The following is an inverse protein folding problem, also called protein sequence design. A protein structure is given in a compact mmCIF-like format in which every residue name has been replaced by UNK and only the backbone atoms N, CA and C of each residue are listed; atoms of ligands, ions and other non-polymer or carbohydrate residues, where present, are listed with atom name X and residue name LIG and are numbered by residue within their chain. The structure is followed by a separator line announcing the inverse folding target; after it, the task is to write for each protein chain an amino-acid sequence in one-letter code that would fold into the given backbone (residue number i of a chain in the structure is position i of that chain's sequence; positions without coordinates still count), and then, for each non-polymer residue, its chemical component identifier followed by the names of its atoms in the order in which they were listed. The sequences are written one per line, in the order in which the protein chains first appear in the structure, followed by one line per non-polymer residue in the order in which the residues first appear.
data_IF_594778794584
#
_entry.id   IF_594778794584
#
_cell.length_a   1.000
_cell.length_b   1.000
_cell.length_c   1.000
_cell.angle_alpha   90.00
_cell.angle_beta   90.00
_cell.angle_gamma   90.00
#
_symmetry.space_group_name_H-M   'P 1'
#
loop_
_entity.id
_entity.type
_entity.pdbx_description
1 polymer ?
#
# COMPACT_ATOMS: atom_id res chain seq x y z
N UNK A 1 10.20 -34.98 -8.57
CA UNK A 1 10.39 -34.60 -7.22
C UNK A 1 9.14 -34.19 -6.78
N UNK A 2 9.32 -34.41 -5.59
CA UNK A 2 8.50 -33.88 -4.60
C UNK A 2 8.47 -32.29 -4.36
N UNK A 3 7.86 -31.34 -4.94
CA UNK A 3 7.81 -29.57 -4.64
C UNK A 3 7.80 -29.71 -3.00
N UNK A 4 8.61 -29.35 -2.17
CA UNK A 4 8.85 -28.92 -0.88
C UNK A 4 7.84 -28.07 -1.13
N UNK A 5 6.85 -28.71 0.76
CA UNK A 5 5.61 -27.16 0.69
C UNK A 5 6.33 -26.10 0.86
N UNK A 6 5.31 -24.48 0.40
CA UNK A 6 5.28 -23.50 0.82
C UNK A 6 5.54 -23.02 2.05
N UNK A 7 6.18 -21.51 2.19
CA UNK A 7 6.08 -21.18 3.49
C UNK A 7 5.69 -19.94 3.44
N UNK A 8 3.94 -20.18 3.95
CA UNK A 8 3.19 -19.04 4.42
C UNK A 8 3.87 -18.00 5.61
N UNK A 9 3.80 -16.83 5.22
CA UNK A 9 4.65 -15.15 5.57
C UNK A 9 3.86 -14.27 6.11
N UNK A 10 2.60 -14.65 5.97
CA UNK A 10 0.93 -13.82 6.31
C UNK A 10 1.23 -13.19 7.50
N UNK A 11 1.75 -12.34 7.91
CA UNK A 11 1.07 -11.06 8.52
C UNK A 11 0.54 -11.09 9.70
N UNK A 12 0.54 -10.52 10.68
CA UNK A 12 -0.53 -10.78 11.55
C UNK A 12 -1.45 -10.05 11.63
N UNK A 13 -1.59 -8.68 11.03
CA UNK A 13 -2.48 -8.00 11.04
C UNK A 13 -3.67 -8.51 9.78
N UNK A 14 -3.14 -9.55 9.28
CA UNK A 14 -4.39 -10.30 8.11
C UNK A 14 -4.73 -11.39 8.28
N UNK A 15 -4.58 -11.74 9.34
CA UNK A 15 -5.39 -13.26 10.08
C UNK A 15 -6.60 -13.26 10.10
N UNK A 16 -6.76 -12.09 10.59
CA UNK A 16 -8.35 -12.66 11.24
C UNK A 16 -9.32 -11.96 10.33
N UNK A 17 -9.84 -12.33 9.28
CA UNK A 17 -10.24 -11.76 8.38
C UNK A 17 -10.04 -10.88 7.63
N UNK A 18 -9.12 -9.70 7.98
CA UNK A 18 -9.40 -7.94 7.81
C UNK A 18 -8.55 -8.35 6.27
N UNK A 19 -8.33 -9.21 6.07
CA UNK A 19 -7.74 -9.35 4.24
C UNK A 19 -9.30 -8.85 3.29
N UNK A 20 -9.97 -9.42 3.98
CA UNK A 20 -11.09 -9.32 2.97
C UNK A 20 -12.14 -7.79 3.41
N UNK A 21 -10.95 -6.95 4.16
CA UNK A 21 -11.77 -5.64 5.03
C UNK A 21 -12.97 -5.58 5.33
N UNK A 22 -12.80 -6.77 6.30
CA UNK A 22 -13.83 -7.17 7.48
C UNK A 22 -13.15 -6.93 8.56
N UNK A 23 -13.36 -5.62 9.29
CA UNK A 23 -12.59 -5.08 10.71
C UNK A 23 -12.59 -6.31 11.68
N UNK A 24 -11.66 -6.67 12.74
CA UNK A 24 -11.92 -7.41 13.71
C UNK A 24 -12.54 -6.80 14.92
N UNK A 25 -12.70 -7.34 16.10
CA UNK A 25 -13.09 -6.84 17.47
C UNK A 25 -11.90 -6.22 18.30
N UNK A 26 -10.99 -6.46 17.49
CA UNK A 26 -9.76 -5.44 18.44
C UNK A 26 -9.53 -4.18 17.68
N UNK A 27 -9.69 -4.36 16.23
CA UNK A 27 -10.07 -2.94 15.59
C UNK A 27 -10.76 -2.08 15.80
N UNK A 28 -11.70 -2.33 16.26
CA UNK A 28 -13.07 -1.81 16.33
C UNK A 28 -12.98 -0.98 17.66
N UNK A 29 -12.26 -1.60 19.06
CA UNK A 29 -12.15 -1.13 19.93
C UNK A 29 -10.83 -0.01 19.97
N UNK A 30 -10.03 -0.02 19.37
CA UNK A 30 -9.12 0.73 18.96
C UNK A 30 -9.44 1.69 18.41
N UNK A 31 -9.94 1.32 17.33
CA UNK A 31 -10.53 2.99 16.66
C UNK A 31 -11.68 3.57 17.33
N UNK A 32 -12.85 2.92 18.26
CA UNK A 32 -13.29 3.25 19.12
C UNK A 32 -12.77 4.51 20.07
N UNK A 33 -11.59 3.90 20.60
CA UNK A 33 -10.68 4.59 21.70
C UNK A 33 -10.05 5.89 20.60
N UNK A 34 -9.94 5.64 19.42
CA UNK A 34 -8.49 7.09 18.54
C UNK A 34 -10.38 8.11 18.52
N UNK A 35 -11.05 7.58 17.86
CA UNK A 35 -12.21 8.21 18.11
C UNK A 35 -12.36 9.35 18.88
N UNK A 36 -12.64 8.87 19.99
CA UNK A 36 -12.62 9.91 21.71
C UNK A 36 -11.42 10.83 21.70
N UNK A 37 -10.05 9.99 21.63
CA UNK A 37 -8.92 10.82 21.51
C UNK A 37 -9.01 12.25 20.27
N UNK A 38 -9.72 11.70 19.36
CA UNK A 38 -9.53 12.64 17.87
C UNK A 38 -10.33 13.78 18.40
N UNK A 39 -11.19 13.18 18.60
CA UNK A 39 -12.52 14.43 19.49
C UNK A 39 -12.24 15.02 20.76
N UNK A 40 -11.58 14.81 21.65
CA UNK A 40 -11.30 15.66 22.85
C UNK A 40 -10.31 16.37 22.69
N UNK A 41 -9.14 16.17 22.00
CA UNK A 41 -7.62 17.05 21.51
C UNK A 41 -8.02 18.19 20.22
N UNK A 42 -8.55 17.45 19.16
CA UNK A 42 -8.55 18.37 18.01
C UNK A 42 -9.93 18.35 17.53
N UNK A 43 -11.12 17.99 18.12
CA UNK A 43 -12.21 18.58 18.34
C UNK A 43 -13.01 17.91 16.72
N UNK A 44 -12.73 16.86 16.04
CA UNK A 44 -12.78 16.09 15.11
C UNK A 44 -13.75 15.02 15.28
N UNK A 45 -14.94 14.94 15.15
CA UNK A 45 -16.18 14.18 15.05
C UNK A 45 -15.75 12.92 13.71
N UNK A 46 -15.59 13.52 13.01
CA UNK A 46 -14.92 13.20 11.29
C UNK A 46 -13.66 13.39 11.19
N UNK A 47 -13.18 12.64 9.85
CA UNK A 47 -11.98 12.32 9.63
C UNK A 47 -11.59 12.08 8.19
N UNK A 48 -10.87 12.86 7.35
CA UNK A 48 -10.67 12.64 5.70
C UNK A 48 -10.86 11.40 5.56
N UNK A 49 -11.45 10.62 4.15
CA UNK A 49 -11.10 9.32 3.84
C UNK A 49 -9.92 8.66 3.67
N UNK A 50 -9.00 8.74 3.20
CA UNK A 50 -7.72 8.64 3.55
C UNK A 50 -7.18 8.07 4.82
N UNK A 51 -7.32 9.02 5.85
CA UNK A 51 -6.69 9.23 6.90
C UNK A 51 -7.76 7.86 7.68
N UNK A 52 -8.77 7.73 7.87
CA UNK A 52 -9.69 6.60 7.65
C UNK A 52 -9.56 4.98 7.25
N UNK A 53 -8.91 5.13 6.26
CA UNK A 53 -8.58 4.18 5.66
C UNK A 53 -7.46 3.54 5.89
N UNK A 54 -6.41 4.60 6.45
CA UNK A 54 -5.19 4.05 6.81
C UNK A 54 -5.32 3.60 7.97
N UNK A 55 -6.54 4.25 8.95
CA UNK A 55 -6.51 3.35 10.24
C UNK A 55 -7.10 1.89 9.85
N UNK A 56 -8.09 1.94 8.82
CA UNK A 56 -8.40 0.34 8.64
C UNK A 56 -7.47 -0.70 8.40
N UNK A 57 -6.17 -0.27 8.26
CA UNK A 57 -5.17 -0.77 7.54
C UNK A 57 -3.87 -0.69 8.18
N UNK A 58 -3.54 -0.29 8.92
CA UNK A 58 -2.61 0.18 10.06
C UNK A 58 -2.02 -1.16 10.90
N UNK A 59 -0.91 -1.35 11.31
CA UNK A 59 -0.68 -2.45 12.39
C UNK A 59 -1.37 -1.37 13.68
N UNK A 60 -2.08 -2.24 14.08
CA UNK A 60 -3.09 -2.35 15.65
C UNK A 60 -2.36 -1.40 17.15
N UNK A 61 -1.06 -2.31 17.16
CA UNK A 61 0.25 -1.45 17.99
C UNK A 61 0.40 -0.44 17.52
N UNK A 62 0.16 0.17 16.34
CA UNK A 62 0.92 1.38 15.40
C UNK A 62 -0.58 2.40 16.20
N UNK A 63 -1.54 1.73 15.80
CA UNK A 63 -3.16 3.04 16.62
C UNK A 63 -2.87 3.10 18.04
N UNK A 64 -2.66 1.67 18.59
CA UNK A 64 -2.45 2.25 20.13
C UNK A 64 -1.48 2.96 20.26
N UNK A 65 -0.06 2.65 20.20
CA UNK A 65 1.08 3.52 20.26
C UNK A 65 0.37 5.43 19.94
N UNK A 66 -0.08 5.46 18.42
CA UNK A 66 -0.95 6.98 18.34
C UNK A 66 -1.61 7.32 19.59
N UNK A 67 -2.35 6.08 20.18
CA UNK A 67 -3.59 6.88 21.60
C UNK A 67 -2.50 7.05 22.28
N UNK A 68 -1.90 6.50 22.80
CA UNK A 68 -0.79 6.59 23.97
C UNK A 68 -0.16 7.68 23.87
N UNK A 69 0.64 7.97 23.02
CA UNK A 69 1.11 9.65 22.42
C UNK A 69 0.39 10.68 22.96
N UNK A 70 -0.68 10.49 22.31
CA UNK A 70 -1.56 12.04 22.03
C UNK A 70 -2.18 11.64 23.46
N UNK A 71 -2.12 10.89 24.19
CA UNK A 71 -2.59 11.01 25.68
C UNK A 71 -1.63 11.30 26.93
N UNK A 72 -0.56 10.91 26.60
CA UNK A 72 0.75 11.26 27.66
C UNK A 72 1.21 12.67 26.95
N UNK A 73 0.96 13.36 25.85
CA UNK A 73 1.16 15.07 25.52
C UNK A 73 1.42 15.63 26.32
N UNK A 74 2.22 16.28 27.05
CA UNK A 74 2.49 17.46 28.36
C UNK A 74 1.15 18.13 28.40
N UNK A 75 0.87 18.92 27.29
CA UNK A 75 0.05 19.13 26.89
C UNK A 75 -1.07 19.42 25.44
N UNK A 76 -2.43 19.84 25.78
CA UNK A 76 -2.98 19.61 24.27
C UNK A 76 -2.50 20.49 22.80
N UNK A 77 -1.92 21.13 23.25
CA UNK A 77 -0.81 21.72 22.49
C UNK A 77 -0.08 21.13 21.27
N UNK A 78 0.67 20.03 22.16
CA UNK A 78 1.40 19.16 21.41
C UNK A 78 0.84 17.69 21.40
N UNK A 79 0.19 17.31 21.84
CA UNK A 79 -0.97 16.68 21.61
C UNK A 79 -1.45 16.66 20.22
N UNK A 80 -1.93 17.59 19.48
CA UNK A 80 -2.87 18.10 18.45
C UNK A 80 -1.67 18.36 17.31
N UNK A 81 -0.15 18.96 17.79
CA UNK A 81 0.72 18.73 17.05
C UNK A 81 1.05 17.34 16.46
N UNK A 82 0.85 16.65 16.78
CA UNK A 82 1.05 14.87 16.88
C UNK A 82 -0.04 14.55 16.22
N UNK A 83 -0.93 14.66 16.01
CA UNK A 83 -2.35 14.10 15.33
C UNK A 83 -2.46 14.87 13.90
N UNK A 84 -3.16 16.10 14.05
CA UNK A 84 -3.25 16.72 13.24
C UNK A 84 -2.36 17.02 11.50
N UNK A 85 -1.32 17.13 11.97
CA UNK A 85 -0.59 16.44 10.97
C UNK A 85 -0.54 15.44 9.98
N UNK A 86 -0.44 14.24 10.96
CA UNK A 86 -1.58 12.97 10.79
C UNK A 86 -2.63 12.56 9.57
N UNK A 87 -3.27 13.14 10.72
CA UNK A 87 -4.83 13.56 9.81
C UNK A 87 -4.68 14.06 8.32
N UNK A 88 -4.06 15.11 8.06
CA UNK A 88 -3.70 16.11 6.73
C UNK A 88 -3.15 15.42 5.85
N UNK A 89 -1.58 14.46 6.14
CA UNK A 89 -0.96 14.48 5.65
C UNK A 89 -1.51 12.70 4.41
N UNK A 90 -2.35 12.36 4.50
CA UNK A 90 -2.70 11.21 4.25
C UNK A 90 -3.18 10.64 2.78
N UNK A 91 -3.77 12.15 2.41
CA UNK A 91 -4.65 12.24 1.05
C UNK A 91 -3.58 12.41 0.33
N UNK A 92 -2.07 13.65 0.70
CA UNK A 92 -0.97 13.56 -0.10
C UNK A 92 -0.67 12.04 -0.15
N UNK A 93 -0.15 11.70 0.40
CA UNK A 93 0.66 10.21 0.41
C UNK A 93 -0.06 9.07 -0.55
N UNK A 94 -1.25 9.55 -0.51
CA UNK A 94 -2.49 8.75 -1.54
C UNK A 94 -2.01 9.28 -2.97
N UNK A 95 -2.13 10.52 -3.10
CA UNK A 95 -1.71 10.91 -4.48
C UNK A 95 -0.38 10.66 -4.78
N UNK A 96 1.03 10.62 -3.99
CA UNK A 96 1.72 10.10 -4.27
C UNK A 96 2.02 8.87 -5.13
N UNK A 97 1.46 7.98 -4.05
CA UNK A 97 1.20 6.30 -4.69
C UNK A 97 0.52 6.28 -5.76
N UNK A 98 -0.69 6.98 -6.18
CA UNK A 98 -1.73 6.68 -6.98
C UNK A 98 -0.57 7.44 -8.35
N UNK A 99 0.47 8.36 -8.13
CA UNK A 99 0.90 8.98 -9.25
C UNK A 99 -0.22 10.22 -9.98
N UNK A 100 -1.53 10.58 -9.25
CA UNK A 100 -2.47 11.78 -9.22
C UNK A 100 -1.87 12.76 -9.22
N UNK A 101 -0.27 13.35 -8.56
CA UNK A 101 -0.04 14.81 -8.76
C UNK A 101 -0.14 15.55 -10.39
N UNK A 102 -0.85 16.35 -10.12
CA UNK A 102 -1.11 17.57 -11.26
C UNK A 102 0.44 17.81 -11.67
N UNK A 103 1.20 16.60 -12.27
CA UNK A 103 2.67 17.26 -13.05
C UNK A 103 1.97 17.00 -14.32
N UNK A 104 1.43 17.92 -15.19
CA UNK A 104 1.47 17.51 -16.75
C UNK A 104 2.30 16.95 -17.40
N UNK A 105 1.51 15.79 -17.92
CA UNK A 105 2.38 15.01 -19.08
C UNK A 105 3.22 16.08 -19.84
N UNK A 106 4.36 16.57 -19.16
CA UNK A 106 5.86 16.73 -20.02
C UNK A 106 5.68 15.57 -20.67
N UNK A 107 5.13 15.32 -22.19
CA UNK A 107 6.20 14.97 -23.31
C UNK A 107 7.26 15.48 -23.53
N UNK A 108 8.40 14.82 -22.66
CA UNK A 108 9.66 15.21 -22.23
C UNK A 108 10.49 13.97 -22.17
N UNK A 109 10.71 13.53 -23.26
CA UNK A 109 12.73 12.69 -23.30
C UNK A 109 12.89 11.89 -22.56
N UNK A 110 12.60 10.43 -22.95
CA UNK A 110 12.74 8.81 -22.36
C UNK A 110 14.51 9.02 -21.11
N UNK A 111 13.79 9.13 -19.97
CA UNK A 111 14.58 8.32 -18.61
C UNK A 111 14.55 7.27 -19.12
N UNK A 112 15.81 6.46 -19.55
CA UNK A 112 16.18 4.97 -19.84
C UNK A 112 15.39 4.31 -18.57
N UNK A 113 14.29 3.71 -18.80
CA UNK A 113 13.50 2.48 -18.34
C UNK A 113 14.84 1.39 -18.37
N UNK A 114 14.78 1.20 -17.23
CA UNK A 114 15.68 0.01 -16.64
C UNK A 114 15.33 -0.88 -17.88
N UNK A 115 16.06 -1.12 -19.50
CA UNK A 115 15.28 -1.92 -20.17
C UNK A 115 15.70 -3.80 -20.06
N UNK A 116 16.76 -3.53 -19.64
CA UNK A 116 16.94 -5.03 -18.41
C UNK A 116 15.81 -5.96 -17.64
N UNK A 117 15.74 -4.38 -16.89
CA UNK A 117 14.50 -4.99 -15.54
C UNK A 117 13.27 -5.62 -16.29
N UNK A 118 13.21 -4.52 -16.92
CA UNK A 118 11.70 -4.45 -17.92
C UNK A 118 11.60 -6.07 -18.34
N UNK A 119 12.60 -6.28 -19.38
CA UNK A 119 12.98 -7.55 -19.94
C UNK A 119 12.95 -8.63 -18.71
N UNK A 120 13.81 -9.01 -18.23
CA UNK A 120 13.84 -10.20 -17.12
C UNK A 120 12.39 -10.01 -16.53
N UNK A 121 11.14 -9.08 -16.33
CA UNK A 121 10.31 -9.10 -15.95
C UNK A 121 9.99 -10.25 -16.79
N UNK A 122 9.65 -9.44 -17.87
CA UNK A 122 8.56 -10.56 -18.98
C UNK A 122 8.85 -11.63 -19.46
N UNK A 123 10.49 -11.91 -19.25
CA UNK A 123 10.77 -13.53 -19.67
C UNK A 123 10.59 -14.45 -18.16
N UNK A 124 10.72 -13.94 -16.90
CA UNK A 124 10.05 -14.81 -15.60
C UNK A 124 8.98 -14.56 -15.88
N UNK A 125 7.78 -14.15 -16.25
CA UNK A 125 6.10 -14.15 -16.46
C UNK A 125 5.68 -14.66 -17.48
N UNK A 126 6.83 -15.50 -18.73
CA UNK A 126 6.80 -16.09 -19.93
C UNK A 126 5.82 -15.11 -21.08
N UNK A 127 6.20 -13.76 -21.11
CA UNK A 127 5.49 -12.80 -22.07
C UNK A 127 4.06 -12.54 -21.71
N UNK A 128 3.28 -13.21 -20.73
CA UNK A 128 1.91 -12.93 -20.45
C UNK A 128 1.74 -12.46 -19.28
N UNK A 129 0.39 -11.79 -19.00
CA UNK A 129 -0.50 -11.16 -17.94
C UNK A 129 -0.14 -12.51 -16.87
N UNK A 130 0.47 -11.93 -15.78
CA UNK A 130 0.32 -13.25 -14.40
C UNK A 130 -1.04 -13.55 -13.90
N UNK A 131 -1.99 -12.83 -14.00
CA UNK A 131 -3.73 -12.29 -13.56
C UNK A 131 -4.66 -13.48 -14.39
N UNK A 132 -4.57 -13.07 -16.04
CA UNK A 132 -5.43 -13.51 -17.02
C UNK A 132 -4.29 -14.33 -18.29
N UNK A 133 -2.83 -14.71 -18.55
CA UNK A 133 -2.45 -15.09 -18.85
C UNK A 133 -2.47 -14.90 -20.04
N UNK A 134 -3.16 -13.46 -20.56
CA UNK A 134 -2.91 -12.93 -22.19
C UNK A 134 -1.91 -12.66 -22.76
N UNK A 135 -1.61 -12.98 -23.40
CA UNK A 135 -0.06 -12.19 -24.28
C UNK A 135 -0.08 -10.41 -23.99
N UNK A 136 1.51 -10.31 -24.81
CA UNK A 136 1.41 -8.68 -24.82
C UNK A 136 1.39 -8.05 -23.73
N UNK A 137 1.90 -8.59 -22.17
CA UNK A 137 1.99 -7.94 -21.02
C UNK A 137 2.95 -6.65 -21.01
N UNK A 138 2.15 -5.76 -19.97
CA UNK A 138 3.54 -4.38 -20.09
C UNK A 138 3.97 -4.97 -17.85
N UNK A 139 5.53 -4.58 -17.77
CA UNK A 139 5.71 -4.95 -17.25
C UNK A 139 5.61 -3.56 -15.89
N UNK A 140 4.59 -3.88 -14.86
CA UNK A 140 4.16 -2.97 -14.15
C UNK A 140 5.07 -2.73 -12.70
N UNK A 141 5.50 -1.31 -12.45
CA UNK A 141 5.84 -1.38 -11.50
C UNK A 141 5.09 -1.95 -9.89
N UNK A 142 5.57 -1.96 -9.12
CA UNK A 142 4.77 -2.53 -7.68
C UNK A 142 5.01 -1.00 -7.32
N UNK A 143 6.20 -1.08 -5.81
CA UNK A 143 6.84 0.36 -5.96
C UNK A 143 6.57 1.40 -7.30
N UNK A 144 5.86 2.65 -6.86
CA UNK A 144 5.54 3.39 -8.01
C UNK A 144 6.86 3.88 -8.45
N UNK A 145 7.43 4.33 -10.14
CA UNK A 145 8.36 4.44 -10.56
C UNK A 145 8.27 6.18 -10.53
N UNK A 146 7.17 6.75 -10.41
CA UNK A 146 7.37 8.17 -10.07
C UNK A 146 7.73 8.68 -8.56
N UNK A 147 7.70 7.49 -7.60
CA UNK A 147 9.07 7.74 -6.42
C UNK A 147 10.08 7.61 -6.62
N UNK A 148 10.72 5.99 -7.39
CA UNK A 148 11.72 6.44 -7.74
C UNK A 148 12.60 7.22 -7.96
N UNK A 149 11.55 8.25 -8.68
CA UNK A 149 12.54 9.46 -9.65
C UNK A 149 12.21 10.51 -8.71
N UNK A 150 11.48 10.67 -8.00
CA UNK A 150 11.05 11.60 -7.53
C UNK A 150 12.26 12.03 -6.04
N UNK A 151 12.88 10.76 -5.39
CA UNK A 151 13.75 10.75 -4.50
C UNK A 151 15.19 11.59 -5.33
N UNK A 152 15.57 11.59 -6.60
CA UNK A 152 16.66 12.91 -6.92
C UNK A 152 15.97 14.38 -6.91
N UNK A 153 14.64 14.70 -7.08
CA UNK A 153 14.42 15.95 -7.41
C UNK A 153 13.21 16.42 -6.08
N UNK A 154 12.80 15.40 -4.97
CA UNK A 154 12.11 16.05 -4.11
C UNK A 154 12.29 15.00 -2.85
N UNK A 155 14.07 14.86 -2.47
CA UNK A 155 13.88 13.93 -1.48
C UNK A 155 13.27 14.36 0.06
N UNK A 156 12.80 15.21 0.43
CA UNK A 156 12.13 15.41 1.52
C UNK A 156 10.82 15.20 1.37
N UNK A 157 10.41 14.99 0.53
CA UNK A 157 9.28 14.45 0.12
C UNK A 157 8.60 13.05 -0.20
N UNK A 158 9.77 12.04 -0.33
CA UNK A 158 10.24 10.77 -0.08
C UNK A 158 10.57 10.25 1.09
N UNK A 159 10.74 11.51 2.02
CA UNK A 159 11.40 10.72 3.29
C UNK A 159 10.16 11.01 3.94
N UNK A 160 9.32 12.27 3.50
CA UNK A 160 8.37 12.38 4.30
C UNK A 160 6.75 10.71 4.26
N UNK A 161 6.81 10.76 3.03
CA UNK A 161 6.07 9.84 2.37
C UNK A 161 6.68 8.04 3.44
N UNK A 162 7.75 8.26 4.20
CA UNK A 162 8.16 6.76 4.61
C UNK A 162 8.18 7.39 6.01
N UNK A 163 8.11 8.35 6.33
CA UNK A 163 7.88 8.82 8.01
C UNK A 163 6.33 8.60 7.96
N UNK A 164 5.39 8.65 7.33
CA UNK A 164 4.37 8.59 7.10
C UNK A 164 3.87 7.20 7.47
N UNK A 165 4.83 6.30 7.13
CA UNK A 165 4.31 4.84 6.70
C UNK A 165 4.56 4.20 8.22
N UNK A 166 5.31 4.55 8.75
CA UNK A 166 6.47 4.66 10.12
C UNK A 166 5.02 4.93 11.23
N UNK A 167 4.36 5.54 10.54
CA UNK A 167 3.19 6.12 11.78
C UNK A 167 1.74 4.93 11.84
N UNK A 168 1.71 4.18 10.80
CA UNK A 168 0.45 3.62 10.32
C UNK A 168 1.16 1.93 10.49
N UNK A 169 2.33 1.94 10.27
CA UNK A 169 3.25 0.52 9.93
C UNK A 169 4.41 -0.29 10.85
N UNK A 170 4.18 -1.12 12.06
CA UNK A 170 5.63 -1.06 12.66
C UNK A 170 7.09 -0.93 12.24
N UNK A 171 7.86 -0.60 12.61
CA UNK A 171 8.76 -0.40 12.28
C UNK A 171 10.18 -1.28 11.61
N UNK A 172 10.16 -2.19 11.86
CA UNK A 172 10.36 -3.17 10.73
C UNK A 172 9.78 -4.30 9.86
N UNK A 173 8.40 -3.56 9.33
CA UNK A 173 7.53 -3.80 8.11
C UNK A 173 8.45 -2.60 7.59
N UNK A 174 8.39 -1.37 7.86
CA UNK A 174 9.20 -0.13 6.91
C UNK A 174 10.37 -0.18 6.36
N UNK A 175 11.12 -0.98 7.27
CA UNK A 175 12.33 -1.31 6.80
C UNK A 175 12.53 -1.85 6.02
N UNK A 176 11.78 -3.38 6.02
CA UNK A 176 12.15 -4.43 4.89
C UNK A 176 11.58 -3.72 3.95
N UNK A 177 10.51 -2.66 3.54
CA UNK A 177 9.96 -2.19 2.27
C UNK A 177 10.84 -1.39 1.76
N UNK A 178 11.42 -0.67 2.64
CA UNK A 178 12.98 0.44 2.30
C UNK A 178 13.58 -0.43 1.63
N UNK A 179 14.46 -1.45 2.49
CA UNK A 179 15.44 -2.43 1.89
C UNK A 179 15.08 -2.94 0.43
N UNK A 180 14.11 -2.91 -0.09
CA UNK A 180 13.88 -3.41 -1.61
C UNK A 180 14.14 -2.60 -2.50
N UNK A 181 13.91 -1.25 -2.41
CA UNK A 181 14.25 -0.17 -3.08
C UNK A 181 15.58 0.45 -2.71
N UNK A 182 16.09 1.17 -1.56
CA UNK A 182 17.03 1.53 -1.56
C UNK A 182 18.22 0.30 -0.70
N UNK A 183 19.65 0.45 -1.12
CA UNK A 183 20.29 -0.52 -0.33
C UNK A 183 20.93 0.03 0.87
N UNK A 184 20.51 0.95 1.19
CA UNK A 184 20.68 1.58 2.41
C UNK A 184 19.44 2.20 3.06
N UNK A 185 18.75 1.66 3.61
CA UNK A 185 17.48 1.90 4.42
C UNK A 185 17.45 3.54 5.34
N UNK A 186 18.73 4.07 5.52
CA UNK A 186 19.36 5.03 6.11
C UNK A 186 19.02 5.87 5.27
N UNK A 187 20.02 5.81 3.80
CA UNK A 187 20.23 6.54 2.79
C UNK A 187 19.39 6.47 1.77
N UNK A 188 18.58 7.02 1.53
CA UNK A 188 17.48 7.06 0.76
C UNK A 188 17.91 7.92 -0.64
N UNK A 189 19.47 7.82 -1.19
CA UNK A 189 19.99 8.42 -2.42
C UNK A 189 19.70 7.96 -3.53
N UNK A 190 20.01 6.44 -3.33
CA UNK A 190 20.49 5.55 -4.52
C UNK A 190 19.48 4.54 -4.69
N UNK A 191 18.15 5.06 -5.14
CA UNK A 191 17.28 3.81 -5.28
C UNK A 191 17.50 2.61 -6.49
N UNK A 192 16.91 1.55 -6.25
CA UNK A 192 17.44 0.57 -7.18
C UNK A 192 16.02 -0.07 -7.56
N UNK A 193 16.05 0.07 -8.88
CA UNK A 193 14.40 -0.13 -10.32
C UNK A 193 15.28 -1.54 -10.81
N UNK A 194 14.60 -2.87 -9.99
CA UNK A 194 15.00 -4.04 -10.55
C UNK A 194 13.73 -4.88 -10.98
N UNK A 195 14.29 -6.21 -11.76
CA UNK A 195 13.40 -7.01 -11.71
C UNK A 195 12.17 -7.30 -10.90
N UNK A 196 12.80 -7.70 -9.42
CA UNK A 196 11.62 -7.91 -8.29
C UNK A 196 10.73 -6.94 -8.24
N UNK A 197 10.81 -5.65 -8.58
CA UNK A 197 9.68 -4.46 -8.70
C UNK A 197 8.90 -4.15 -9.56
N UNK A 198 9.21 -5.55 -10.36
CA UNK A 198 7.95 -5.29 -11.50
C UNK A 198 7.36 -6.91 -11.65
N UNK A 199 6.15 -6.47 -12.22
CA UNK A 199 4.92 -7.49 -12.06
C UNK A 199 4.42 -7.68 -13.63
N UNK A 200 4.07 -8.94 -14.74
CA UNK A 200 3.40 -8.97 -15.99
C UNK A 200 1.97 -8.34 -15.92
N UNK A 201 1.59 -7.30 -16.14
CA UNK A 201 -0.01 -7.23 -16.09
C UNK A 201 -0.27 -7.12 -17.86
N UNK A 202 -1.46 -7.32 -18.16
CA UNK A 202 -1.84 -7.43 -19.38
C UNK A 202 -2.56 -4.73 -19.44
N UNK A 203 -2.61 -4.52 -20.47
CA UNK A 203 -2.84 -3.23 -20.11
C UNK A 203 -3.83 -3.10 -19.45
N UNK A 204 -5.33 -3.35 -19.38
CA UNK A 204 -6.56 -3.32 -18.57
C UNK A 204 -6.20 -3.55 -17.02
N UNK A 205 -5.93 -4.94 -16.73
CA UNK A 205 -4.59 -4.90 -15.65
C UNK A 205 -3.93 -3.95 -14.71
N UNK A 206 -3.40 -3.12 -15.58
CA UNK A 206 -2.20 -2.64 -15.30
C UNK A 206 -2.50 -1.08 -14.99
N UNK A 207 -4.27 -0.43 -15.88
CA UNK A 207 -4.80 1.06 -15.59
C UNK A 207 -5.53 0.36 -14.72
N UNK A 208 -5.95 -0.79 -14.20
CA UNK A 208 -6.42 -1.14 -13.37
C UNK A 208 -5.56 -0.79 -11.66
N UNK A 209 -4.61 -1.20 -11.76
CA UNK A 209 -3.37 -1.16 -11.21
C UNK A 209 -2.82 -0.41 -10.59
N UNK A 210 -3.05 0.63 -11.80
CA UNK A 210 -2.31 2.07 -10.91
C UNK A 210 -3.17 2.62 -10.53
N UNK A 211 -4.69 2.61 -11.08
CA UNK A 211 -5.62 3.28 -10.58
C UNK A 211 -6.07 2.82 -8.76
N UNK A 212 -5.33 1.75 -8.59
CA UNK A 212 -5.78 1.39 -7.13
C UNK A 212 -6.78 0.87 -7.03
N UNK A 213 -7.74 -0.15 -8.49
CA UNK A 213 -8.73 -0.74 -8.24
C UNK A 213 -8.70 -2.44 -7.52
N UNK A 214 -7.76 -2.87 -7.92
CA UNK A 214 -7.66 -4.28 -7.31
C UNK A 214 -6.36 -4.34 -6.33
N UNK A 215 -6.06 -5.13 -5.48
CA UNK A 215 -4.69 -5.68 -4.66
C UNK A 215 -3.98 -6.75 -5.07
N UNK A 216 -3.22 -6.87 -4.54
CA UNK A 216 -2.23 -8.35 -4.82
C UNK A 216 -1.56 -8.76 -3.18
N UNK A 217 -2.02 -9.88 -2.70
CA UNK A 217 -1.48 -9.93 -1.23
C UNK A 217 -0.54 -11.21 -0.86
N UNK A 218 0.60 -10.91 -1.01
CA UNK A 218 1.73 -12.08 -0.72
C UNK A 218 1.67 -12.80 0.03
N UNK A 219 1.27 -14.57 -0.32
CA UNK A 219 0.46 -15.58 0.83
C UNK A 219 1.73 -16.48 1.13
N UNK A 220 2.14 -16.81 0.14
CA UNK A 220 3.22 -17.72 0.79
C UNK A 220 4.62 -18.11 -0.50
N UNK A 221 5.65 -18.41 0.00
CA UNK A 221 6.96 -18.82 -0.78
C UNK A 221 7.76 -19.90 -0.84
N UNK A 222 8.00 -20.55 -1.86
CA UNK A 222 9.08 -21.83 -1.56
C UNK A 222 10.46 -21.66 -1.02
N UNK A 223 10.41 -22.73 -0.27
CA UNK A 223 12.28 -22.28 0.37
C UNK A 223 13.13 -22.10 -0.59
N UNK A 224 13.07 -22.52 -2.47
CA UNK A 224 14.39 -21.92 -3.02
C UNK A 224 14.16 -21.24 -3.67
N UNK A 225 13.11 -20.67 -3.47
CA UNK A 225 12.04 -19.16 -3.69
C UNK A 225 11.75 -19.10 -5.50
N UNK A 226 11.43 -20.12 -5.96
CA UNK A 226 11.18 -20.55 -7.50
C UNK A 226 9.94 -20.48 -7.60
N UNK A 227 8.94 -20.70 -6.75
CA UNK A 227 7.37 -20.25 -6.62
C UNK A 227 6.99 -19.03 -5.46
N UNK A 228 6.04 -18.37 -6.07
CA UNK A 228 5.32 -17.10 -5.08
C UNK A 228 3.73 -17.79 -5.16
N UNK A 229 2.97 -17.62 -4.22
CA UNK A 229 1.45 -17.71 -4.35
C UNK A 229 1.18 -16.53 -3.97
N UNK A 230 0.79 -15.54 -4.35
CA UNK A 230 -0.40 -14.42 -4.45
C UNK A 230 -1.66 -14.50 -4.12
N UNK A 231 -2.29 -13.58 -3.86
CA UNK A 231 -3.96 -13.99 -3.63
C UNK A 231 -4.04 -12.59 -3.90
N UNK A 232 -5.46 -12.33 -5.33
CA UNK A 232 -5.98 -11.37 -6.01
C UNK A 232 -7.40 -10.57 -5.51
N UNK A 233 -7.32 -9.46 -5.33
CA UNK A 233 -9.06 -9.32 -4.13
C UNK A 233 -9.33 -7.31 -4.84
N UNK A 234 -10.37 -7.56 -5.86
CA UNK A 234 -11.11 -6.32 -6.07
C UNK A 234 -11.27 -5.34 -4.60
N UNK A 235 -10.97 -3.89 -5.27
CA UNK A 235 -11.61 -2.85 -3.85
C UNK A 235 -12.63 -2.33 -4.54
N UNK A 236 -13.60 -2.36 -3.60
CA UNK A 236 -15.31 -2.10 -3.86
C UNK A 236 -15.05 -0.72 -3.97
N UNK A 237 -15.80 0.27 -4.95
CA UNK A 237 -15.99 1.17 -5.52
C UNK A 237 -16.45 1.94 -4.03
N UNK A 238 -16.27 3.19 -3.38
CA UNK A 238 -16.92 4.12 -2.73
C UNK A 238 -17.79 4.63 -2.62
N UNK A 239 -19.10 4.75 -2.01
CA UNK A 239 -20.11 5.35 -2.02
C UNK A 239 -20.55 6.77 -1.93
N UNK A 240 -19.43 7.53 -0.72
CA UNK A 240 -19.78 8.51 -0.40
C UNK A 240 -18.76 9.47 -0.88
N UNK A 241 -17.79 9.40 -1.74
CA UNK A 241 -17.34 10.19 -2.63
C UNK A 241 -16.03 11.08 -1.58
N UNK A 242 -15.48 12.32 -1.46
CA UNK A 242 -14.48 12.71 -0.80
C UNK A 242 -15.23 13.86 0.26
N UNK A 243 -16.22 13.23 1.00
CA UNK A 243 -16.93 13.64 2.32
C UNK A 243 -16.21 13.17 3.54
N UNK A 244 -15.81 14.02 4.32
CA UNK A 244 -15.12 13.40 5.74
C UNK A 244 -16.15 12.35 6.32
N UNK A 245 -15.95 11.02 7.05
CA UNK A 245 -16.40 10.22 6.89
C UNK A 245 -16.03 9.89 8.68
N UNK A 246 -17.12 9.00 8.81
CA UNK A 246 -16.94 8.55 11.13
C UNK A 246 -15.81 7.31 10.98
N UNK A 247 -14.67 7.72 11.97
CA UNK A 247 -13.86 6.95 11.59
C UNK A 247 -13.88 5.48 12.15
N UNK A 248 -15.55 4.74 12.49
CA UNK A 248 -15.97 3.45 12.72
C UNK A 248 -16.46 3.35 11.99
N UNK A 249 -16.90 3.97 11.00
CA UNK A 249 -17.35 3.22 9.50
C UNK A 249 -16.54 1.99 9.39
N UNK A 250 -17.37 1.29 8.82
CA UNK A 250 -16.86 -0.24 8.31
C UNK A 250 -16.51 -0.15 6.83
N UNK A 251 -15.24 -0.41 6.51
CA UNK A 251 -15.46 -0.68 5.05
C UNK A 251 -16.13 -1.65 4.37
N UNK A 252 -16.32 -1.18 3.05
CA UNK A 252 -16.55 -2.76 1.93
C UNK A 252 -15.88 -3.48 2.34
N UNK A 253 -16.42 -4.99 2.31
CA UNK A 253 -15.77 -5.93 1.74
C UNK A 253 -15.22 -6.22 0.59
N UNK A 254 -14.41 -7.33 1.13
CA UNK A 254 -13.87 -7.69 -0.96
C UNK A 254 -14.47 -8.87 -1.05
N UNK A 255 -14.84 -9.50 -0.33
CA UNK A 255 -15.58 -10.85 -0.42
C UNK A 255 -16.25 -11.48 -1.37
N UNK A 256 -16.42 -12.27 -2.16
CA UNK A 256 -17.48 -12.45 -3.00
C UNK A 256 -17.17 -11.04 -4.37
N UNK A 257 -16.31 -10.18 -4.20
CA UNK A 257 -16.24 -9.49 -5.43
C UNK A 257 -15.78 -10.19 -6.80
N UNK A 258 -16.13 -9.86 -7.91
CA UNK A 258 -15.78 -10.49 -8.81
C UNK A 258 -15.33 -9.65 -10.08
N UNK A 259 -15.55 -8.10 -9.85
CA UNK A 259 -15.35 -6.97 -10.46
C UNK A 259 -15.62 -5.46 -9.44
N UNK A 260 -14.88 -4.71 -10.19
CA UNK A 260 -14.46 -3.02 -9.67
C UNK A 260 -16.36 -2.54 -9.16
N UNK A 261 -16.19 -2.28 -10.26
CA UNK A 261 -17.69 -1.27 -10.66
C UNK A 261 -18.87 -2.15 -11.17
N UNK A 262 -19.56 -2.82 -11.26
CA UNK A 262 -20.78 -3.34 -12.36
C UNK A 262 -20.51 -4.10 -13.68
N UNK A 263 -19.60 -4.43 -14.03
CA UNK A 263 -19.37 -4.96 -15.02
C UNK A 263 -17.13 -4.37 -15.49
N UNK A 264 -16.56 -4.22 -14.58
CA UNK A 264 -15.41 -3.59 -14.67
C UNK A 264 -14.12 -5.64 -14.47
N UNK A 265 -14.87 -6.30 -14.96
CA UNK A 265 -14.36 -7.44 -14.34
C UNK A 265 -13.06 -8.20 -15.29
N UNK A 266 -12.56 -8.69 -14.67
CA UNK A 266 -11.37 -9.11 -15.54
C UNK A 266 -11.50 -10.37 -16.44
N UNK A 267 -11.24 -11.14 -17.55
CA UNK A 267 -11.57 -12.44 -18.07
C UNK A 267 -10.70 -13.29 -18.30
N UNK A 268 -10.75 -14.52 -17.26
CA UNK A 268 -9.46 -15.18 -16.83
C UNK A 268 -10.27 -17.06 -17.87
N UNK A 269 -9.51 -17.26 -18.96
CA UNK A 269 -9.48 -18.43 -19.51
C UNK A 269 -9.69 -19.77 -18.50
N UNK A 270 -10.69 -20.42 -18.35
CA UNK A 270 -11.03 -21.53 -17.67
C UNK A 270 -10.47 -22.33 -18.25
N UNK A 271 -9.38 -22.55 -19.15
CA UNK A 271 -8.95 -23.90 -20.06
C UNK A 271 -9.59 -24.88 -20.65
N UNK A 272 -11.33 -24.10 -20.30
CA UNK A 272 -12.31 -25.41 -20.98
C UNK A 272 -12.44 -24.69 -21.86
N UNK A 273 -13.41 -25.54 -23.32
CA UNK A 273 -13.87 -25.08 -24.06
C UNK A 273 -15.69 -25.38 -24.34
N UNK A 274 -16.47 -24.58 -24.83
CA UNK A 274 -17.73 -24.42 -24.79
C UNK A 274 -17.99 -25.71 -25.49
N UNK A 275 -19.24 -26.23 -25.94
CA UNK A 275 -19.74 -27.61 -27.47
C UNK A 275 -19.46 -26.55 -28.45
N UNK A 276 -19.52 -25.25 -28.77
CA UNK A 276 -19.22 -24.89 -30.04
C UNK A 276 -17.95 -24.80 -30.41
N UNK A 277 -17.12 -24.70 -29.29
CA UNK A 277 -15.23 -25.15 -29.72
C UNK A 277 -14.94 -23.94 -29.02
N UNK A 278 -15.19 -22.59 -28.56
CA UNK A 278 -15.27 -21.59 -27.87
C UNK A 278 -14.34 -21.70 -26.89
N UNK A 279 -13.23 -21.17 -26.65
CA UNK A 279 -12.82 -21.02 -25.49
C UNK A 279 -14.20 -20.49 -24.20
N UNK A 280 -13.88 -20.78 -22.94
CA UNK A 280 -14.95 -21.04 -21.59
C UNK A 280 -14.10 -19.36 -20.87
N UNK A 281 -14.86 -18.68 -20.65
CA UNK A 281 -13.80 -17.81 -19.39
C UNK A 281 -14.68 -17.53 -18.28
N UNK A 282 -13.78 -17.30 -17.45
CA UNK A 282 -14.50 -16.98 -15.83
C UNK A 282 -14.08 -15.36 -15.27
N UNK A 283 -14.70 -15.12 -14.41
CA UNK A 283 -14.35 -14.02 -13.79
C UNK A 283 -13.10 -13.74 -12.62
N UNK A 284 -11.96 -12.86 -12.63
CA UNK A 284 -11.30 -13.33 -12.04
C UNK A 284 -12.18 -12.66 -10.64
N UNK A 285 -11.84 -13.76 -9.28
CA UNK A 285 -12.43 -13.02 -8.51
C UNK A 285 -11.35 -12.71 -7.05
N UNK A 286 -12.37 -12.27 -6.35
CA UNK A 286 -11.46 -11.82 -4.16
C UNK A 286 -10.99 -13.38 -3.88
N UNK A 287 -9.92 -13.21 -3.57
CA UNK A 287 -9.26 -14.36 -2.76
C UNK A 287 -8.79 -15.21 -3.62
N UNK A 288 -8.85 -15.33 -5.18
CA UNK A 288 -8.14 -16.20 -6.04
C UNK A 288 -6.58 -15.95 -6.31
N UNK A 289 -6.30 -17.23 -5.61
CA UNK A 289 -4.89 -17.82 -5.11
C UNK A 289 -4.40 -18.14 -6.87
N UNK A 290 -3.14 -16.93 -7.04
CA UNK A 290 -2.21 -17.36 -8.82
C UNK A 290 -0.70 -17.39 -8.09
N UNK A 291 -0.11 -18.40 -8.75
CA UNK A 291 1.53 -18.82 -8.25
C UNK A 291 2.04 -18.53 -9.10
N UNK A 292 3.19 -17.39 -9.25
CA UNK A 292 3.65 -17.41 -9.91
C UNK A 292 5.82 -17.67 -9.81
N UNK A 293 6.07 -18.11 -10.90
CA UNK A 293 7.39 -18.79 -11.06
C UNK A 293 8.41 -17.99 -11.74
N UNK A 294 9.54 -18.67 -11.13
CA UNK A 294 10.78 -17.99 -12.00
C UNK A 294 11.99 -19.40 -12.19
N UNK A 295 12.37 -19.14 -12.90
CA UNK A 295 13.48 -20.47 -13.60
C UNK A 295 14.81 -19.96 -13.34
N UNK A 296 15.23 -18.55 -12.88
CA UNK A 296 16.20 -18.25 -12.56
C UNK A 296 16.09 -17.20 -11.48
N UNK A 297 16.60 -17.61 -10.30
CA UNK A 297 16.32 -16.99 -8.82
C UNK A 297 17.42 -15.33 -9.06
N UNK A 298 18.22 -15.87 -9.90
CA UNK A 298 19.87 -14.34 -9.59
C UNK A 298 19.22 -13.65 -10.43
N UNK A 299 18.97 -13.78 -11.66
CA UNK A 299 18.25 -13.25 -12.84
C UNK A 299 17.28 -12.71 -12.76
N UNK A 300 16.56 -13.75 -13.07
CA UNK A 300 14.77 -13.13 -12.47
C UNK A 300 13.84 -13.56 -11.61
N UNK A 301 14.23 -12.57 -10.63
CA UNK A 301 13.74 -13.09 -9.00
C UNK A 301 12.13 -12.97 -9.44
N UNK A 302 11.58 -13.48 -8.52
CA UNK A 302 10.12 -13.29 -8.29
C UNK A 302 10.08 -11.77 -7.91
N UNK A 303 9.03 -11.55 -7.77
CA UNK A 303 8.22 -10.49 -7.11
C UNK A 303 8.70 -10.15 -5.40
N UNK A 304 9.25 -9.03 -5.12
CA UNK A 304 9.73 -8.95 -3.68
C UNK A 304 8.33 -9.06 -3.00
N UNK A 305 8.29 -10.08 -1.39
CA UNK A 305 7.94 -10.11 -1.04
C UNK A 305 7.57 -8.77 -0.03
N UNK A 306 8.56 -8.09 0.26
CA UNK A 306 7.41 -6.96 1.08
C UNK A 306 7.38 -5.70 0.24
N UNK A 307 7.77 -5.55 -1.02
CA UNK A 307 7.26 -4.84 -1.65
C UNK A 307 6.05 -5.14 -2.25
N UNK A 308 5.25 -6.38 -2.82
CA UNK A 308 3.94 -7.09 -2.66
C UNK A 308 3.04 -6.61 -1.36
N UNK A 309 3.31 -6.34 -0.29
CA UNK A 309 3.13 -6.11 1.06
C UNK A 309 2.62 -4.64 1.15
N UNK A 310 3.95 -3.65 0.59
CA UNK A 310 3.54 -2.54 0.96
C UNK A 310 2.50 -1.80 -0.28
N UNK A 311 2.26 -2.57 -0.99
CA UNK A 311 1.23 -2.61 -2.46
C UNK A 311 0.17 -3.05 -1.87
N UNK A 312 0.07 -4.23 -0.78
CA UNK A 312 -1.18 -4.63 -0.64
C UNK A 312 -1.72 -3.60 0.23
N UNK A 313 -1.64 -3.09 1.50
CA UNK A 313 -1.60 -1.97 2.27
C UNK A 313 -2.24 -0.82 1.32
N UNK A 314 -1.29 0.19 0.41
CA UNK A 314 -1.62 1.23 -0.35
C UNK A 314 -2.94 0.92 -1.16
N UNK A 315 -2.52 -0.08 -1.80
CA UNK A 315 -3.68 -0.61 -2.68
C UNK A 315 -5.55 -0.49 -2.28
N UNK A 316 -5.39 -0.78 -0.88
CA UNK A 316 -6.48 -1.02 -0.07
C UNK A 316 -6.78 -0.07 0.82
N UNK A 317 -5.66 1.12 0.85
CA UNK A 317 -5.62 2.56 1.60
C UNK A 317 -6.61 3.46 0.00
N UNK A 318 -6.11 3.54 -0.97
CA UNK A 318 -6.25 4.22 -2.31
C UNK A 318 -7.59 3.87 -2.59
N UNK A 319 -8.25 2.52 -2.57
CA UNK A 319 -9.48 1.82 -3.01
C UNK A 319 -10.81 2.32 -1.97
N UNK A 320 -10.32 2.00 -0.74
CA UNK A 320 -10.89 2.43 0.66
C UNK A 320 -11.32 3.77 0.53
N UNK A 321 -10.15 4.46 0.73
CA UNK A 321 -10.49 5.89 0.67
C UNK A 321 -11.21 7.01 -0.09
N UNK A 322 -11.38 6.19 -1.49
CA UNK A 322 -11.81 6.87 -2.86
C UNK A 322 -10.73 7.57 -4.06
N UNK A 323 -9.61 7.40 -3.73
CA UNK A 323 -8.86 7.97 -4.35
C UNK A 323 -8.94 7.36 -5.94
N UNK A 324 -8.68 6.26 -5.81
CA UNK A 324 -9.54 5.04 -7.13
C UNK A 324 -10.07 5.52 -8.18
N UNK A 325 -10.87 6.61 -7.61
CA UNK A 325 -12.16 7.25 -8.62
C UNK A 325 -11.71 8.76 -8.85
N UNK A 326 -11.45 9.27 -7.91
CA UNK A 326 -10.38 10.64 -8.18
C UNK A 326 -9.53 10.81 -9.69
N UNK A 327 -9.14 9.94 -9.87
CA UNK A 327 -8.09 9.67 -11.37
C UNK A 327 -9.25 9.56 -12.59
N UNK A 328 -10.02 9.09 -12.29
CA UNK A 328 -11.54 9.64 -13.80
C UNK A 328 -11.73 10.53 -13.31
N UNK A 329 -11.80 11.39 -12.64
CA UNK A 329 -12.53 12.78 -12.80
C UNK A 329 -11.50 13.78 -13.00
N UNK A 330 -10.33 13.76 -12.74
CA UNK A 330 -8.83 14.65 -13.14
C UNK A 330 -8.88 14.50 -14.83
N UNK A 331 -9.12 13.36 -15.41
CA UNK A 331 -8.82 13.21 -16.65
C UNK A 331 -10.00 14.05 -17.69
N UNK A 332 -11.15 13.74 -16.74
CA UNK A 332 -12.55 14.92 -17.52
C UNK A 332 -12.53 16.39 -17.78
N UNK A 333 -11.60 17.03 -17.21
CA UNK A 333 -11.75 18.35 -16.81
C UNK A 333 -10.58 19.22 -16.88
N UNK A 334 -10.11 18.70 -18.21
CA UNK A 334 -9.04 19.23 -19.41
C UNK A 334 -10.18 20.24 -20.06
N UNK A 335 -10.79 21.00 -19.54
CA UNK A 335 -11.08 22.67 -20.07
C UNK A 335 -10.27 23.77 -19.35
N UNK A 336 -9.05 24.11 -20.15
CA UNK A 336 -8.39 25.23 -18.91
C UNK A 336 -9.13 25.81 -18.49
N UNK A 337 -8.52 26.40 -17.20
CA UNK A 337 -8.77 27.41 -16.57
C UNK A 337 -7.02 27.23 -15.71
N UNK A 338 -6.60 28.31 -15.32
CA UNK A 338 -5.54 28.39 -14.73
C UNK A 338 -5.42 28.59 -13.11
N UNK A 339 -5.69 27.82 -12.83
CA UNK A 339 -6.19 27.67 -11.22
C UNK A 339 -4.70 27.74 -9.98
N UNK A 340 -4.79 28.81 -9.57
CA UNK A 340 -3.22 29.20 -8.65
C UNK A 340 -2.70 28.14 -7.85
N UNK A 341 -1.70 28.42 -7.98
CA UNK A 341 -0.67 27.66 -7.33
C UNK A 341 -0.72 27.75 -5.85
N UNK A 342 -2.01 26.58 -4.37
CA UNK A 342 -1.63 26.74 -3.55
C UNK A 342 -0.12 26.35 -2.87
N UNK A 343 1.06 27.33 -2.75
CA UNK A 343 2.18 26.67 -2.10
C UNK A 343 1.62 26.42 -0.69
N UNK A 344 1.39 25.26 -0.66
CA UNK A 344 1.79 24.98 1.22
C UNK A 344 2.79 24.76 1.72
N UNK A 345 3.30 25.75 2.68
CA UNK A 345 4.19 26.07 3.19
C UNK A 345 4.90 24.11 3.78
N UNK A 346 5.97 23.91 3.03
CA UNK A 346 6.96 22.58 2.79
C UNK A 346 7.75 22.74 4.12
N UNK A 347 8.09 24.01 5.14
CA UNK A 347 9.10 24.17 5.86
C UNK A 347 8.87 24.07 6.64
N UNK A 348 6.94 24.18 7.20
CA UNK A 348 6.69 24.12 8.65
C UNK A 348 6.21 22.55 8.85
N UNK A 349 6.14 21.57 8.15
CA UNK A 349 6.13 20.70 8.02
C UNK A 349 7.29 19.79 8.72
N UNK A 350 8.13 19.95 7.93
CA UNK A 350 9.28 19.23 8.32
C UNK A 350 10.09 20.02 9.64
N UNK A 351 9.73 20.86 10.21
CA UNK A 351 10.20 21.61 11.42
C UNK A 351 9.35 20.70 12.35
N UNK A 352 8.08 20.41 12.35
CA UNK A 352 7.27 19.35 13.21
C UNK A 352 8.17 18.05 13.38
N UNK A 353 8.03 17.68 12.46
CA UNK A 353 8.68 15.69 12.35
C UNK A 353 10.09 16.11 13.66
N UNK A 354 10.81 16.94 12.70
CA UNK A 354 12.08 17.43 13.70
C UNK A 354 11.86 17.13 15.17
N UNK A 355 10.50 18.04 15.52
CA UNK A 355 10.18 18.59 16.64
C UNK A 355 9.67 17.06 17.24
N UNK A 356 9.07 16.05 16.58
CA UNK A 356 8.71 15.42 17.39
C UNK A 356 9.50 14.05 17.69
N UNK A 357 10.83 14.00 16.65
CA UNK A 357 11.72 13.40 16.97
C UNK A 357 12.69 13.90 18.48
N UNK A 358 13.00 15.00 18.21
CA UNK A 358 13.61 15.68 19.45
C UNK A 358 13.50 15.71 21.06
N UNK A 359 11.73 15.45 20.61
CA UNK A 359 10.59 15.33 21.83
C UNK A 359 11.16 13.50 22.43
N UNK A 360 11.15 12.85 21.55
CA UNK A 360 10.78 11.49 21.92
C UNK A 360 12.39 10.94 22.15
N UNK A 361 13.40 11.94 22.13
CA UNK A 361 14.57 12.04 22.51
C UNK A 361 15.34 12.48 23.99
N UNK A 362 14.13 13.32 24.03
CA UNK A 362 13.95 13.95 25.47
C UNK A 362 13.06 13.18 26.41
N UNK A 363 12.73 11.69 26.49
CA UNK A 363 12.17 11.36 27.77
C UNK A 363 12.70 10.69 28.12
N UNK A 364 12.68 10.87 30.02
CA UNK A 364 13.33 10.50 30.84
C UNK A 364 13.22 8.68 30.57
N UNK A 365 14.98 8.35 30.82
CA UNK A 365 15.28 6.69 31.04
C UNK A 365 14.21 5.89 31.35
N UNK A 366 13.59 6.40 32.72
CA UNK A 366 12.44 5.76 34.33
C UNK A 366 11.58 4.65 33.05
N UNK A 367 11.30 4.62 32.03
CA UNK A 367 10.30 3.20 31.63
C UNK A 367 10.68 2.67 30.26
N UNK A 368 12.42 2.01 30.51
CA UNK A 368 12.60 0.64 29.83
C UNK A 368 11.96 -0.26 30.69
N UNK A 369 10.65 -0.85 30.64
CA UNK A 369 10.26 -2.06 30.83
C UNK A 369 11.34 -3.31 29.91
N UNK A 370 11.91 -4.14 30.67
CA UNK A 370 13.23 -4.88 30.59
C UNK A 370 12.12 -5.68 30.16
N UNK A 371 12.82 -6.84 29.00
CA UNK A 371 12.01 -7.87 28.54
C UNK A 371 11.64 -8.78 29.30
N UNK A 372 10.78 -9.46 29.50
CA UNK A 372 10.15 -10.68 30.34
C UNK A 372 10.50 -11.39 30.38
N UNK A 373 11.40 -11.98 30.83
CA UNK A 373 12.27 -13.57 31.05
C UNK A 373 10.92 -14.40 30.80
N UNK A 374 10.98 -15.37 29.75
CA UNK A 374 9.87 -16.52 30.10
C UNK A 374 9.97 -17.22 31.43
N UNK A 375 8.60 -17.42 32.15
CA UNK A 375 8.92 -18.54 33.00
C UNK A 375 9.36 -20.07 32.68
N UNK A 376 10.37 -20.51 33.25
CA UNK A 376 10.72 -22.45 33.15
C UNK A 376 9.97 -22.80 33.12
N UNK A 377 9.49 -23.59 32.14
CA UNK A 377 8.44 -24.79 32.90
C UNK A 377 9.41 -26.23 33.73
N UNK A 378 8.73 -26.59 34.60
CA UNK A 378 9.62 -27.76 35.51
C UNK A 378 9.01 -28.91 34.62
N UNK A 379 10.05 -29.97 34.76
CA UNK A 379 9.75 -31.23 33.84
C UNK A 379 8.37 -31.97 34.16
#
# INVERSE_FOLDING_TARGET
MASEPMVSKIPLSDIDDERWNKRSNRRTEVLSELKAVLKEIIGREQVPPPFWAFCQTADISKLEEMIYDAKRAPDAKMAKSLLEPTVKDCDMMIDRWLQNTSTKSSTTSGSVRSSSASNNCKRRDNDKCVLTRWSNPEAAHIYPYCLITANQREPRAVERFWDLLEVFWEKDRVESWKTEIFRDSQNLEEPSDTCSNMICLEKRAHALWDAGRFALRPVAISPDHKAMQIEFYWQKKPSYGNKEIDLLKAPATSEGLYDYDGGEGLPVATGKRKMDGQPEYGALISGQVITLTTDDVAKRPLPSWPLLELQWHLQRVAGMSGAAEARDEVDRNDDGDDGELVVLDRDAAVNRVTSISKWLQQLPDNEQIAPKSRPSIPV
#
